data_IF_603385447811
#
_entry.id   IF_603385447811
#
_cell.length_a   1.000
_cell.length_b   1.000
_cell.length_c   1.000
_cell.angle_alpha   90.00
_cell.angle_beta   90.00
_cell.angle_gamma   90.00
#
_symmetry.space_group_name_H-M   'P 1'
#
loop_
_entity.id
_entity.type
_entity.pdbx_description
1 polymer ?
#
# COMPACT_ATOMS: atom_id res chain seq x y z
N UNK A 1 10.58 4.37 5.51
CA UNK A 1 11.03 3.87 4.33
C UNK A 1 10.01 2.87 3.35
N UNK A 2 8.81 3.40 3.15
CA UNK A 2 8.19 2.64 2.53
C UNK A 2 8.58 1.89 1.19
N UNK A 3 9.13 0.64 1.01
CA UNK A 3 9.48 -0.13 -0.29
C UNK A 3 7.99 -1.38 -0.33
N UNK A 4 7.47 -0.98 -1.61
CA UNK A 4 6.04 -2.59 -1.97
C UNK A 4 6.99 -3.65 -2.32
N UNK A 5 6.68 -4.73 -1.83
CA UNK A 5 6.23 -5.83 -2.13
C UNK A 5 5.62 -6.37 -3.19
N UNK A 6 6.13 -6.84 -4.33
CA UNK A 6 4.86 -7.56 -5.50
C UNK A 6 4.73 -9.13 -4.75
N UNK A 7 3.67 -9.37 -5.60
CA UNK A 7 2.80 -10.51 -5.07
C UNK A 7 3.38 -11.90 -6.13
N UNK A 8 3.63 -12.83 -5.18
CA UNK A 8 4.36 -13.92 -6.20
C UNK A 8 3.01 -14.73 -7.08
N UNK A 9 3.57 -14.79 -8.53
CA UNK A 9 3.00 -16.17 -9.45
C UNK A 9 2.91 -17.27 -8.82
N UNK A 10 1.58 -18.06 -8.87
CA UNK A 10 1.46 -19.04 -8.95
C UNK A 10 1.97 -20.24 -9.89
N UNK A 11 2.73 -21.32 -9.36
CA UNK A 11 3.45 -22.42 -9.71
C UNK A 11 2.33 -23.11 -10.65
N UNK A 12 2.27 -23.06 -12.12
CA UNK A 12 1.27 -24.02 -12.57
C UNK A 12 2.42 -25.25 -13.15
N UNK A 13 2.39 -26.33 -12.07
CA UNK A 13 2.74 -27.62 -12.90
C UNK A 13 2.71 -28.01 -14.00
N UNK A 14 3.76 -28.54 -14.91
CA UNK A 14 3.56 -29.41 -16.23
C UNK A 14 5.19 -30.10 -16.08
N UNK A 15 4.08 -31.43 -16.12
CA UNK A 15 5.15 -32.55 -16.06
C UNK A 15 5.07 -33.04 -17.51
N UNK A 16 6.48 -33.70 -18.26
CA UNK A 16 6.59 -34.38 -19.05
C UNK A 16 7.30 -35.40 -18.95
N UNK A 17 7.46 -36.40 -18.71
CA UNK A 17 8.77 -37.69 -18.87
C UNK A 17 9.51 -37.95 -19.71
N UNK A 18 10.70 -38.91 -19.31
CA UNK A 18 12.02 -39.66 -19.63
C UNK A 18 13.44 -39.44 -20.57
N UNK A 19 14.47 -39.96 -19.72
CA UNK A 19 15.26 -40.78 -20.56
C UNK A 19 16.68 -40.57 -20.95
N UNK A 20 17.54 -40.29 -20.08
CA UNK A 20 18.96 -41.25 -20.43
C UNK A 20 20.17 -41.25 -19.59
N UNK A 21 21.08 -41.97 -19.13
CA UNK A 21 22.58 -42.38 -18.91
C UNK A 21 22.65 -41.80 -17.83
N UNK A 22 22.99 -42.68 -16.56
CA UNK A 22 24.03 -43.96 -16.76
C UNK A 22 24.97 -43.28 -15.68
N UNK A 23 25.38 -43.95 -14.63
CA UNK A 23 26.62 -44.60 -14.09
C UNK A 23 28.06 -43.81 -13.59
N UNK A 24 28.32 -43.95 -12.27
CA UNK A 24 29.58 -43.87 -11.32
C UNK A 24 29.29 -42.65 -10.57
N UNK A 25 29.67 -43.39 -9.24
CA UNK A 25 30.46 -43.91 -7.99
C UNK A 25 30.46 -43.69 -6.74
N UNK A 26 30.05 -44.34 -6.41
CA UNK A 26 30.56 -44.53 -4.53
C UNK A 26 32.17 -44.06 -4.33
N UNK A 27 32.61 -43.34 -3.98
CA UNK A 27 33.99 -43.52 -2.93
C UNK A 27 34.06 -42.65 -1.70
N UNK A 28 33.72 -43.52 -0.74
CA UNK A 28 33.90 -42.35 0.88
C UNK A 28 35.42 -42.51 1.03
N UNK A 29 35.88 -41.22 1.38
CA UNK A 29 37.66 -41.28 1.90
C UNK A 29 37.35 -40.34 3.49
N UNK A 30 37.14 -41.33 3.89
CA UNK A 30 37.88 -41.05 5.66
C UNK A 30 39.18 -40.83 5.49
N UNK A 31 39.34 -39.06 5.86
CA UNK A 31 40.82 -39.12 6.51
C UNK A 31 40.33 -37.89 7.36
N UNK A 32 41.71 -38.55 8.26
CA UNK A 32 41.96 -38.02 10.13
C UNK A 32 41.63 -36.96 10.15
N UNK A 33 40.82 -36.35 11.91
CA UNK A 33 41.38 -35.76 12.86
C UNK A 33 42.59 -35.18 13.08
N UNK A 34 43.55 -34.30 13.03
CA UNK A 34 44.23 -34.10 14.24
C UNK A 34 43.80 -32.59 14.15
N UNK A 35 43.87 -32.26 15.46
CA UNK A 35 43.53 -31.28 16.15
C UNK A 35 45.08 -30.61 16.64
N UNK A 36 45.29 -29.09 15.71
CA UNK A 36 46.22 -27.92 16.80
C UNK A 36 45.64 -27.04 16.58
N UNK A 37 45.74 -26.50 17.78
CA UNK A 37 45.54 -25.22 18.65
C UNK A 37 46.40 -24.15 17.92
N UNK A 38 45.65 -23.32 17.55
CA UNK A 38 45.79 -21.76 18.02
C UNK A 38 45.03 -20.70 16.62
N UNK A 39 44.49 -20.01 17.43
CA UNK A 39 44.51 -18.29 16.93
C UNK A 39 44.17 -18.31 15.26
N UNK A 40 43.20 -18.38 14.73
CA UNK A 40 42.50 -17.55 13.70
C UNK A 40 41.02 -17.24 14.45
N UNK A 41 41.01 -15.95 14.14
CA UNK A 41 39.56 -15.02 14.41
C UNK A 41 38.23 -15.60 13.64
N UNK A 42 37.54 -16.23 14.20
CA UNK A 42 36.43 -17.00 13.33
C UNK A 42 35.41 -15.62 12.71
N UNK A 43 35.86 -15.71 11.27
CA UNK A 43 35.28 -15.15 10.71
C UNK A 43 34.05 -15.46 11.02
N UNK A 44 33.17 -14.65 11.28
CA UNK A 44 31.54 -14.54 11.62
C UNK A 44 31.27 -14.87 9.97
N UNK A 45 30.51 -16.10 9.85
CA UNK A 45 29.84 -16.28 8.95
C UNK A 45 28.28 -15.94 9.33
N UNK A 46 27.77 -14.52 8.36
CA UNK A 46 26.49 -13.88 9.09
C UNK A 46 25.23 -14.89 8.33
N UNK A 47 25.41 -15.91 8.23
CA UNK A 47 24.24 -16.69 7.47
C UNK A 47 25.00 -18.14 8.37
N UNK A 48 24.49 -18.94 9.10
CA UNK A 48 24.25 -20.41 9.94
C UNK A 48 23.23 -20.68 9.50
N UNK A 49 23.55 -21.48 8.48
CA UNK A 49 22.14 -22.66 8.46
C UNK A 49 21.09 -22.91 9.20
N UNK A 50 21.96 -23.19 10.81
CA UNK A 50 21.44 -24.08 11.41
C UNK A 50 20.59 -23.59 12.76
N UNK A 51 19.83 -23.71 11.99
CA UNK A 51 18.07 -23.28 13.62
C UNK A 51 18.02 -21.76 13.56
N UNK A 52 17.87 -21.33 12.56
CA UNK A 52 16.93 -19.93 12.61
C UNK A 52 15.16 -20.46 13.26
N UNK A 53 14.94 -19.92 14.56
CA UNK A 53 13.45 -20.09 14.88
C UNK A 53 12.62 -19.33 13.09
N UNK A 54 11.42 -20.13 12.98
CA UNK A 54 10.79 -20.22 11.67
C UNK A 54 9.99 -18.99 12.10
N UNK A 55 10.91 -17.81 11.36
CA UNK A 55 9.48 -16.17 11.70
C UNK A 55 8.43 -16.56 10.32
N UNK A 56 6.99 -16.53 11.64
CA UNK A 56 6.29 -16.10 10.59
C UNK A 56 6.29 -15.20 9.04
N UNK A 57 5.84 -15.20 7.87
CA UNK A 57 6.27 -14.14 6.58
C UNK A 57 5.81 -13.15 7.20
N UNK A 58 4.55 -13.11 8.11
CA UNK A 58 4.13 -11.72 8.25
C UNK A 58 4.74 -11.29 9.47
N UNK A 59 6.02 -11.25 9.97
CA UNK A 59 6.69 -10.88 11.13
C UNK A 59 7.98 -10.53 10.58
N UNK A 60 8.53 -10.90 9.40
CA UNK A 60 9.58 -11.16 8.77
C UNK A 60 9.87 -9.45 8.06
N UNK A 61 11.16 -9.14 8.17
CA UNK A 61 11.64 -7.79 7.47
C UNK A 61 12.50 -8.03 6.32
N UNK A 62 12.13 -7.34 5.25
CA UNK A 62 12.72 -7.77 3.52
C UNK A 62 13.49 -6.72 3.94
N UNK A 63 14.32 -7.57 3.38
CA UNK A 63 15.70 -6.50 3.12
C UNK A 63 16.02 -5.90 1.35
N UNK A 64 15.74 -5.08 0.98
CA UNK A 64 15.99 -4.37 -0.39
C UNK A 64 17.88 -3.77 -0.75
N UNK A 65 17.73 -3.43 0.33
CA UNK A 65 19.40 -2.60 0.59
C UNK A 65 20.04 -3.55 1.81
N UNK A 66 21.27 -3.69 1.85
CA UNK A 66 21.78 -3.74 3.05
C UNK A 66 21.62 -2.62 4.50
N UNK A 67 21.05 -2.45 5.63
CA UNK A 67 21.23 -1.65 6.56
C UNK A 67 21.82 -2.18 7.69
N UNK A 68 23.04 -1.60 7.85
CA UNK A 68 23.62 -1.69 9.66
C UNK A 68 22.91 -1.09 10.64
N UNK A 69 21.72 -1.97 11.55
CA UNK A 69 21.09 -1.23 12.12
C UNK A 69 22.21 -0.71 13.45
N UNK A 70 23.19 -0.86 13.82
CA UNK A 70 24.21 -0.71 14.70
C UNK A 70 24.53 1.16 14.19
N UNK A 71 24.41 1.37 13.42
CA UNK A 71 24.72 3.07 12.55
C UNK A 71 24.04 3.68 12.42
N UNK A 72 22.44 3.03 13.49
CA UNK A 72 21.18 3.81 13.63
C UNK A 72 21.04 4.58 14.45
N UNK A 73 21.48 5.88 14.76
CA UNK A 73 21.32 6.74 15.59
C UNK A 73 19.83 7.17 16.57
N UNK A 74 18.67 7.27 15.22
CA UNK A 74 17.53 7.51 15.40
C UNK A 74 16.71 6.72 14.66
N UNK A 75 15.41 6.27 15.29
CA UNK A 75 14.10 5.80 14.04
C UNK A 75 13.29 6.84 14.60
N UNK A 76 12.70 7.40 12.90
CA UNK A 76 11.97 8.46 12.55
C UNK A 76 10.58 7.20 12.19
N UNK A 77 9.24 7.59 12.96
CA UNK A 77 7.86 7.26 12.64
C UNK A 77 6.87 7.90 11.70
N UNK A 78 6.19 7.31 10.65
CA UNK A 78 4.82 7.79 10.65
C UNK A 78 3.88 7.67 11.38
N UNK A 79 2.43 8.02 11.82
CA UNK A 79 1.88 8.07 12.52
C UNK A 79 0.79 6.76 11.83
N UNK A 80 -0.17 7.71 10.70
CA UNK A 80 -1.18 6.98 10.15
C UNK A 80 -0.73 6.07 9.37
N UNK A 81 -1.40 5.09 8.92
CA UNK A 81 -1.17 3.60 8.79
C UNK A 81 0.03 2.84 8.69
N UNK A 82 0.96 3.37 9.88
CA UNK A 82 2.21 2.92 10.10
C UNK A 82 2.57 2.80 11.91
N UNK A 83 1.44 3.01 12.63
CA UNK A 83 1.83 3.08 13.86
C UNK A 83 -0.35 3.07 14.00
N UNK A 84 -0.65 3.52 13.66
CA UNK A 84 -2.16 3.65 13.84
C UNK A 84 -2.48 2.94 12.43
N UNK A 85 -2.34 1.45 12.49
CA UNK A 85 -3.47 0.30 11.67
C UNK A 85 -4.37 0.85 11.67
N UNK A 86 -5.31 1.91 10.57
CA UNK A 86 -6.58 1.83 10.52
C UNK A 86 -7.27 0.40 9.90
N UNK A 87 -8.37 0.32 10.06
CA UNK A 87 -9.36 -0.72 9.79
C UNK A 87 -10.10 -0.28 8.06
N UNK A 88 -10.23 -0.90 7.53
CA UNK A 88 -10.54 -0.64 5.91
C UNK A 88 -11.74 -0.34 5.48
N UNK A 89 -12.45 -1.54 6.41
CA UNK A 89 -14.04 -1.93 6.15
C UNK A 89 -14.77 -0.64 6.98
N UNK A 90 -13.76 0.41 8.11
CA UNK A 90 -14.79 1.36 8.46
C UNK A 90 -14.29 2.28 8.42
N UNK A 91 -12.60 2.62 8.46
CA UNK A 91 -12.58 4.10 8.26
C UNK A 91 -12.34 4.69 7.07
N UNK A 92 -11.86 3.51 5.82
CA UNK A 92 -11.91 4.20 4.28
C UNK A 92 -13.53 4.33 4.15
N UNK A 93 -14.33 3.48 4.66
CA UNK A 93 -16.24 3.32 4.70
C UNK A 93 -16.45 4.83 4.73
N UNK A 94 -16.04 5.06 6.03
CA UNK A 94 -16.46 6.49 6.92
C UNK A 94 -16.08 7.68 5.61
N UNK A 95 -13.89 7.70 5.39
CA UNK A 95 -13.46 9.02 4.62
C UNK A 95 -14.69 8.50 3.18
N UNK A 96 -14.93 7.71 2.73
CA UNK A 96 -15.99 7.90 1.52
C UNK A 96 -17.03 8.04 1.69
N UNK A 97 -17.90 7.87 2.28
CA UNK A 97 -19.15 8.67 3.12
C UNK A 97 -18.93 9.72 2.98
N UNK A 98 -17.97 9.93 3.72
CA UNK A 98 -17.62 11.72 4.23
C UNK A 98 -17.32 12.47 2.67
N UNK A 99 -16.93 11.75 1.76
CA UNK A 99 -16.28 12.47 0.14
C UNK A 99 -17.60 12.80 -0.37
N UNK A 100 -18.64 11.36 -0.72
CA UNK A 100 -19.96 11.81 -1.23
C UNK A 100 -20.39 13.10 -0.61
N UNK A 101 -20.66 12.77 0.83
CA UNK A 101 -21.11 14.49 0.84
C UNK A 101 -21.31 15.46 0.58
N UNK A 102 -19.37 16.14 1.09
CA UNK A 102 -18.97 16.89 0.29
C UNK A 102 -18.85 17.44 -1.38
N UNK A 103 -19.14 15.97 -2.03
CA UNK A 103 -19.32 16.35 -4.03
C UNK A 103 -21.05 16.93 -3.77
N UNK A 104 -21.78 16.07 -2.98
CA UNK A 104 -23.03 16.58 -3.09
C UNK A 104 -23.61 17.80 -2.45
N UNK A 105 -23.19 18.09 -1.39
CA UNK A 105 -23.52 19.10 -1.05
C UNK A 105 -22.84 20.49 -0.81
N UNK A 106 -21.95 19.90 -1.36
CA UNK A 106 -20.47 21.44 -1.23
C UNK A 106 -20.74 21.19 -2.71
N UNK A 107 -20.48 20.58 -3.66
CA UNK A 107 -19.72 20.98 -5.09
C UNK A 107 -21.26 20.35 -6.29
N UNK A 108 -22.21 20.11 -5.80
CA UNK A 108 -23.62 20.30 -6.25
C UNK A 108 -23.51 18.68 -7.21
N UNK A 109 -23.49 17.63 -7.19
CA UNK A 109 -23.14 16.58 -7.13
C UNK A 109 -24.54 15.80 -7.20
N UNK A 110 -25.12 14.86 -8.01
CA UNK A 110 -26.62 14.76 -7.76
C UNK A 110 -26.56 13.66 -6.62
N UNK A 111 -27.50 13.94 -5.53
CA UNK A 111 -28.13 13.29 -4.77
C UNK A 111 -28.32 12.13 -4.62
N UNK A 112 -28.41 11.14 -5.96
CA UNK A 112 -28.38 10.04 -5.84
C UNK A 112 -27.10 9.08 -5.75
N UNK A 113 -26.03 9.91 -5.82
CA UNK A 113 -24.28 9.55 -5.08
C UNK A 113 -24.02 8.87 -3.37
N UNK A 114 -25.32 9.42 -2.86
CA UNK A 114 -25.66 9.58 -1.17
C UNK A 114 -25.88 7.74 -1.07
N UNK A 115 -26.57 6.95 -2.01
CA UNK A 115 -26.52 5.37 -2.07
C UNK A 115 -25.81 5.10 -2.80
N UNK A 116 -24.69 4.82 -2.76
CA UNK A 116 -23.75 4.50 -3.66
C UNK A 116 -22.36 3.99 -2.23
N UNK A 117 -21.68 2.35 -2.59
CA UNK A 117 -21.49 2.00 -1.25
C UNK A 117 -19.66 1.83 -1.82
N UNK A 118 -19.24 1.28 -1.02
CA UNK A 118 -18.02 1.36 -0.89
C UNK A 118 -17.13 -0.13 -0.74
N UNK A 119 -16.56 -0.87 -1.46
CA UNK A 119 -15.65 -2.05 -1.48
C UNK A 119 -14.67 -1.45 -1.54
N UNK A 120 -13.93 -1.50 -0.16
CA UNK A 120 -12.51 -1.84 -0.28
C UNK A 120 -11.26 -2.70 -0.43
N UNK A 121 -11.94 -3.84 -1.40
CA UNK A 121 -11.15 -5.03 -1.75
C UNK A 121 -10.89 -4.91 -3.24
N UNK A 122 -11.70 -3.92 -3.97
CA UNK A 122 -11.65 -3.73 -5.60
C UNK A 122 -10.67 -3.32 -5.62
N UNK A 123 -9.75 -2.05 -5.52
CA UNK A 123 -8.80 -1.63 -5.44
C UNK A 123 -7.68 -1.93 -4.60
N UNK A 124 -6.64 -2.02 -5.85
CA UNK A 124 -4.88 -1.96 -5.02
C UNK A 124 -4.00 -0.94 -5.37
N UNK A 125 -2.78 -1.15 -4.57
CA UNK A 125 -2.11 0.03 -4.43
C UNK A 125 -1.36 -0.38 -5.53
N UNK A 126 -0.93 0.54 -6.13
CA UNK A 126 0.41 0.47 -7.32
C UNK A 126 -0.31 0.39 -8.91
N UNK A 127 -1.93 1.08 -8.71
CA UNK A 127 -2.63 1.07 -9.95
C UNK A 127 -2.47 2.99 -10.39
N UNK A 128 -2.82 3.43 -11.35
CA UNK A 128 -2.35 4.77 -11.83
C UNK A 128 -3.61 5.06 -12.46
N UNK A 129 -4.35 6.03 -12.00
CA UNK A 129 -5.57 6.71 -12.75
C UNK A 129 -5.11 7.76 -14.09
N UNK A 130 -5.51 7.36 -15.11
CA UNK A 130 -5.65 8.52 -16.09
C UNK A 130 -6.54 9.42 -15.98
N UNK A 131 -6.71 10.89 -15.39
CA UNK A 131 -7.38 11.75 -15.20
C UNK A 131 -8.43 12.40 -16.63
N UNK A 132 -7.74 12.16 -17.84
CA UNK A 132 -8.07 12.39 -18.83
C UNK A 132 -9.25 11.91 -19.74
N UNK A 133 -8.28 10.55 -19.64
CA UNK A 133 -9.72 9.54 -20.32
C UNK A 133 -10.26 8.43 -19.45
N UNK A 134 -10.26 8.56 -18.23
CA UNK A 134 -11.61 8.29 -16.80
C UNK A 134 -11.12 6.85 -16.68
N UNK A 135 -9.79 6.28 -17.27
CA UNK A 135 -9.11 5.10 -17.16
C UNK A 135 -8.35 4.72 -16.13
N UNK A 136 -8.39 2.98 -15.37
CA UNK A 136 -7.79 2.96 -14.13
C UNK A 136 -6.52 2.14 -14.80
N UNK A 137 -5.22 2.23 -14.69
CA UNK A 137 -4.55 1.36 -15.27
C UNK A 137 -3.74 0.67 -14.34
N UNK A 138 -2.87 -1.12 -14.51
CA UNK A 138 -2.19 -1.73 -14.12
C UNK A 138 -1.08 -1.79 -14.88
N UNK A 139 0.15 -1.49 -14.88
CA UNK A 139 1.49 -1.00 -15.46
C UNK A 139 2.47 -2.10 -14.93
N UNK A 140 3.38 -2.73 -15.76
CA UNK A 140 4.51 -3.30 -14.86
C UNK A 140 5.82 -2.31 -14.97
N UNK A 141 6.50 -2.44 -14.56
CA UNK A 141 8.04 -1.64 -14.05
C UNK A 141 8.67 -0.72 -15.37
N UNK A 142 8.27 -1.49 -16.64
CA UNK A 142 8.68 -0.56 -17.56
C UNK A 142 7.82 0.24 -17.90
N UNK A 143 6.25 0.53 -17.50
CA UNK A 143 5.22 1.46 -18.09
C UNK A 143 4.44 0.42 -19.04
N UNK A 144 4.71 -0.76 -19.29
CA UNK A 144 3.43 -1.22 -20.30
C UNK A 144 2.23 -1.45 -19.30
N UNK A 145 1.37 -0.83 -19.97
CA UNK A 145 0.03 -1.67 -19.37
C UNK A 145 -0.74 -2.70 -19.31
N UNK A 146 -0.67 -3.20 -18.72
CA UNK A 146 -1.50 -5.11 -18.78
C UNK A 146 -2.56 -4.80 -18.62
N UNK A 147 -3.09 -4.14 -18.11
CA UNK A 147 -5.14 -4.00 -17.79
C UNK A 147 -5.20 -2.31 -17.43
N UNK A 148 -6.30 -2.18 -18.26
CA UNK A 148 -6.87 -1.24 -18.13
C UNK A 148 -8.43 -1.01 -17.91
N UNK A 149 -8.64 -0.29 -16.85
CA UNK A 149 -10.79 -0.17 -16.82
C UNK A 149 -10.98 1.18 -17.23
N UNK A 150 -11.96 1.10 -17.50
CA UNK A 150 -12.85 2.44 -17.81
C UNK A 150 -13.87 2.66 -17.07
N UNK A 151 -13.72 3.35 -15.73
CA UNK A 151 -14.87 3.23 -14.80
C UNK A 151 -14.52 1.46 -14.22
N UNK A 152 -15.45 1.02 -14.06
CA UNK A 152 -15.52 -0.54 -14.07
C UNK A 152 -15.52 -1.79 -14.95
N UNK A 153 -15.21 -0.64 -16.33
CA UNK A 153 -15.43 -1.51 -17.20
C UNK A 153 -14.15 -2.20 -17.56
N UNK A 154 -13.71 -3.18 -17.94
CA UNK A 154 -12.32 -3.78 -18.53
C UNK A 154 -11.90 -3.37 -20.21
N UNK A 155 -10.98 -2.96 -20.19
CA UNK A 155 -10.81 -1.96 -21.93
C UNK A 155 -10.42 -3.18 -22.54
N UNK A 156 -10.97 -3.28 -23.80
CA UNK A 156 -10.21 -4.49 -24.88
C UNK A 156 -9.11 -4.18 -25.41
N UNK A 157 -8.61 -5.55 -25.61
CA UNK A 157 -6.83 -5.57 -26.05
C UNK A 157 -7.00 -4.53 -27.25
N UNK A 158 -7.92 -4.10 -28.14
CA UNK A 158 -7.83 -3.08 -29.39
C UNK A 158 -7.78 -2.00 -28.67
N UNK A 159 -8.60 -1.52 -28.13
CA UNK A 159 -9.03 -0.48 -27.27
C UNK A 159 -7.92 0.08 -26.17
N UNK A 160 -7.21 -1.02 -25.24
CA UNK A 160 -5.86 -0.86 -24.73
C UNK A 160 -4.76 -0.39 -25.59
N UNK A 161 -4.37 -1.10 -26.44
CA UNK A 161 -3.27 -1.22 -27.68
C UNK A 161 -3.76 0.51 -28.49
N UNK A 162 -4.71 0.71 -29.15
CA UNK A 162 -5.27 1.84 -29.56
C UNK A 162 -5.04 3.07 -28.65
N UNK A 163 -4.70 2.99 -27.29
CA UNK A 163 -4.91 4.06 -26.33
C UNK A 163 -3.50 4.37 -25.89
N UNK A 164 -3.10 2.80 -25.51
CA UNK A 164 -1.55 2.80 -24.73
C UNK A 164 -0.71 2.39 -25.24
N UNK A 165 -0.68 1.60 -26.69
CA UNK A 165 0.07 0.76 -26.93
C UNK A 165 1.30 1.36 -28.04
N UNK A 166 1.05 2.77 -28.25
CA UNK A 166 1.93 3.33 -28.78
C UNK A 166 3.35 4.06 -27.96
N UNK A 167 4.10 3.09 -28.26
CA UNK A 167 5.70 3.23 -27.09
C UNK A 167 6.48 4.38 -28.04
N UNK A 168 6.45 5.01 -28.70
CA UNK A 168 6.94 6.20 -29.58
C UNK A 168 6.95 7.81 -28.43
N UNK A 169 5.39 7.21 -28.14
CA UNK A 169 5.20 8.51 -26.79
C UNK A 169 5.48 7.31 -25.18
N UNK A 170 6.46 8.03 -24.92
CA UNK A 170 6.87 7.70 -23.69
C UNK A 170 5.96 8.41 -22.33
N UNK A 171 4.62 8.23 -22.67
CA UNK A 171 3.97 8.99 -22.05
C UNK A 171 4.55 8.90 -20.34
N UNK A 172 4.95 9.83 -19.63
CA UNK A 172 5.41 10.19 -18.62
C UNK A 172 4.61 8.90 -17.28
N UNK A 173 3.11 9.06 -17.46
CA UNK A 173 2.28 8.73 -16.53
C UNK A 173 2.40 8.92 -15.06
N UNK A 174 2.97 10.05 -15.08
CA UNK A 174 2.80 10.82 -14.14
C UNK A 174 2.07 12.30 -13.95
N UNK A 175 2.25 13.33 -13.00
CA UNK A 175 1.48 14.56 -12.79
C UNK A 175 2.08 15.15 -14.04
N UNK A 176 0.34 16.48 -14.61
CA UNK A 176 -0.87 16.07 -14.38
C UNK A 176 -2.00 15.35 -14.86
N UNK A 177 -1.63 14.81 -15.81
CA UNK A 177 -2.55 14.26 -16.12
C UNK A 177 -3.13 12.46 -15.78
N UNK A 178 -1.66 12.11 -15.06
CA UNK A 178 -2.00 11.16 -14.24
C UNK A 178 -1.66 10.95 -12.69
N UNK A 179 -2.10 10.17 -11.79
CA UNK A 179 -2.34 10.30 -10.37
C UNK A 179 -2.27 8.49 -10.24
N UNK A 180 -1.51 8.37 -9.50
CA UNK A 180 -0.62 7.14 -8.50
C UNK A 180 -0.95 7.03 -7.72
N UNK A 181 -1.82 5.75 -7.26
CA UNK A 181 -2.45 5.07 -6.04
C UNK A 181 -1.38 4.22 -5.25
N UNK A 182 -0.85 5.69 -4.41
CA UNK A 182 0.64 4.77 -3.41
C UNK A 182 0.27 5.11 -1.63
N UNK A 183 -1.31 5.49 -1.85
CA UNK A 183 -1.17 5.43 -0.18
C UNK A 183 -2.99 4.51 -0.48
N UNK A 184 -3.00 3.81 1.00
CA UNK A 184 -4.30 3.65 1.06
C UNK A 184 -5.31 4.27 1.46
N UNK A 185 -5.27 5.63 1.74
CA UNK A 185 -6.60 7.19 1.78
C UNK A 185 -6.33 6.91 0.02
N UNK A 186 -5.48 6.91 -0.71
CA UNK A 186 -5.71 6.80 -2.34
C UNK A 186 -6.80 5.75 -2.89
N UNK A 187 -7.05 4.57 -2.45
CA UNK A 187 -8.09 3.51 -2.81
C UNK A 187 -9.81 4.24 -2.77
N UNK A 188 -9.75 4.67 -1.58
CA UNK A 188 -11.19 5.21 -1.77
C UNK A 188 -11.58 6.53 -2.81
N UNK A 189 -10.89 7.30 -2.80
CA UNK A 189 -10.79 8.19 -4.32
C UNK A 189 -10.60 7.59 -5.47
N UNK A 190 -9.89 6.64 -5.58
CA UNK A 190 -9.63 5.80 -7.12
C UNK A 190 -10.87 4.79 -7.23
N UNK A 191 -11.73 4.60 -6.09
CA UNK A 191 -12.74 3.59 -6.31
C UNK A 191 -14.12 4.43 -6.65
N UNK A 192 -14.25 6.12 -6.29
CA UNK A 192 -14.76 7.16 -6.08
C UNK A 192 -15.25 7.42 -7.46
N UNK A 193 -13.77 7.71 -8.08
CA UNK A 193 -13.34 8.12 -9.32
C UNK A 193 -14.05 7.11 -10.42
N UNK A 194 -13.69 6.06 -10.59
CA UNK A 194 -14.21 5.04 -11.16
C UNK A 194 -15.88 5.06 -11.13
N UNK A 195 -16.49 5.02 -10.02
CA UNK A 195 -17.84 5.04 -10.19
C UNK A 195 -18.37 6.02 -10.90
N UNK A 196 -17.66 7.54 -10.46
CA UNK A 196 -17.98 8.71 -11.14
C UNK A 196 -17.98 8.72 -12.40
N UNK A 197 -16.81 7.83 -13.23
CA UNK A 197 -16.94 7.74 -14.73
C UNK A 197 -17.84 6.88 -15.03
N UNK A 198 -18.46 5.69 -14.88
CA UNK A 198 -19.30 5.06 -14.93
C UNK A 198 -20.38 5.78 -14.74
N UNK A 199 -20.64 6.60 -13.84
CA UNK A 199 -22.16 7.10 -13.61
C UNK A 199 -22.79 7.92 -14.37
N UNK A 200 -21.14 9.61 -15.58
CA UNK A 200 -21.00 10.01 -16.09
C UNK A 200 -21.72 9.30 -17.54
N UNK A 201 -21.11 8.59 -17.66
CA UNK A 201 -21.23 7.79 -19.18
C UNK A 201 -22.33 6.49 -19.17
N UNK A 202 -23.08 6.96 -17.93
CA UNK A 202 -24.76 6.05 -17.99
C UNK A 202 -25.70 7.13 -17.81
N UNK A 203 -25.53 8.38 -17.23
CA UNK A 203 -26.39 9.23 -16.82
C UNK A 203 -25.99 10.90 -18.10
N UNK A 204 -25.42 10.92 -19.21
CA UNK A 204 -25.13 12.02 -19.76
C UNK A 204 -26.28 13.45 -19.27
N UNK A 205 -25.29 14.65 -18.79
CA UNK A 205 -25.98 15.81 -18.64
C UNK A 205 -26.40 15.77 -16.95
N UNK A 206 -26.44 14.74 -16.07
CA UNK A 206 -26.85 14.97 -14.82
C UNK A 206 -25.21 15.30 -13.80
N UNK A 207 -24.50 14.94 -14.46
CA UNK A 207 -23.21 15.58 -13.31
C UNK A 207 -22.93 16.97 -14.18
N UNK A 208 -22.18 17.98 -12.95
CA UNK A 208 -22.32 19.42 -13.05
C UNK A 208 -21.71 19.37 -15.00
N UNK A 209 -22.36 20.50 -15.48
CA UNK A 209 -22.03 21.32 -16.69
C UNK A 209 -20.52 21.21 -16.94
N UNK A 210 -19.87 20.96 -17.93
CA UNK A 210 -18.51 21.36 -18.24
C UNK A 210 -17.34 20.24 -17.14
N UNK A 211 -18.41 19.05 -16.71
CA UNK A 211 -17.28 18.47 -15.43
C UNK A 211 -16.92 17.29 -16.69
N UNK A 212 -15.37 17.54 -17.11
CA UNK A 212 -14.54 16.46 -17.71
C UNK A 212 -14.17 15.08 -16.36
N UNK A 213 -13.97 14.62 -16.93
CA UNK A 213 -13.37 13.51 -15.92
C UNK A 213 -11.94 13.93 -14.99
N UNK A 214 -11.71 15.00 -16.00
CA UNK A 214 -10.14 15.47 -15.26
C UNK A 214 -10.88 16.57 -14.20
N UNK A 215 -11.96 17.32 -14.26
CA UNK A 215 -12.49 17.96 -13.57
C UNK A 215 -13.25 16.79 -12.40
N UNK A 216 -13.53 16.54 -12.84
CA UNK A 216 -14.23 14.68 -11.63
C UNK A 216 -13.23 14.33 -10.99
N UNK A 217 -11.71 14.49 -11.12
CA UNK A 217 -10.80 13.85 -9.92
C UNK A 217 -10.46 14.88 -9.49
N UNK A 218 -9.93 16.32 -9.70
CA UNK A 218 -9.85 17.28 -9.02
C UNK A 218 -10.98 17.32 -7.92
N UNK A 219 -12.78 17.49 -8.10
CA UNK A 219 -13.63 17.65 -7.03
C UNK A 219 -13.12 16.42 -6.02
N UNK A 220 -13.25 15.10 -6.74
CA UNK A 220 -12.92 14.15 -5.49
C UNK A 220 -12.08 14.44 -4.67
N UNK A 221 -10.57 15.03 -5.32
CA UNK A 221 -9.48 15.55 -4.33
C UNK A 221 -9.44 16.14 -3.58
N UNK A 222 -10.50 17.39 -3.83
CA UNK A 222 -10.79 18.48 -3.39
C UNK A 222 -11.57 18.11 -1.93
N UNK A 223 -12.99 17.07 -2.27
CA UNK A 223 -13.94 16.81 -0.88
C UNK A 223 -13.23 15.83 -0.15
N UNK A 224 -12.35 14.71 -0.72
CA UNK A 224 -11.18 14.25 0.17
C UNK A 224 -10.69 14.83 1.35
N UNK A 225 -9.72 15.90 0.29
CA UNK A 225 -8.55 16.84 1.08
C UNK A 225 -9.68 17.72 2.47
N UNK A 226 -10.63 17.98 2.12
CA UNK A 226 -11.93 18.93 3.14
C UNK A 226 -12.02 17.44 4.07
N UNK A 227 -12.49 16.56 3.59
CA UNK A 227 -12.96 15.78 4.64
C UNK A 227 -12.07 15.10 5.37
N UNK A 228 -10.47 15.42 4.89
CA UNK A 228 -9.52 15.40 6.11
C UNK A 228 -9.28 16.29 6.87
N UNK A 229 -9.26 18.01 6.25
CA UNK A 229 -9.08 18.63 7.01
C UNK A 229 -9.87 19.53 8.02
N UNK A 230 -11.59 19.42 7.75
CA UNK A 230 -12.42 19.60 8.67
C UNK A 230 -12.43 19.10 9.98
N UNK A 231 -11.88 17.92 10.35
CA UNK A 231 -11.90 17.49 11.57
C UNK A 231 -12.75 16.37 11.74
N UNK A 232 -14.00 16.17 10.67
CA UNK A 232 -14.51 15.37 11.49
C UNK A 232 -14.68 13.75 10.82
N UNK A 233 -13.45 13.36 10.14
CA UNK A 233 -13.20 12.05 10.63
C UNK A 233 -12.36 11.31 11.93
N UNK A 234 -11.70 13.17 12.43
CA UNK A 234 -10.51 13.03 13.69
C UNK A 234 -11.36 12.64 14.75
N UNK A 235 -12.85 13.42 14.59
CA UNK A 235 -13.84 13.57 15.47
C UNK A 235 -14.37 12.36 15.78
N UNK A 236 -14.79 11.85 14.91
CA UNK A 236 -15.55 9.90 14.86
C UNK A 236 -14.68 9.30 15.19
N UNK A 237 -13.37 9.23 14.94
CA UNK A 237 -12.28 8.55 15.36
C UNK A 237 -12.19 8.48 16.85
N UNK A 238 -11.88 9.51 16.89
CA UNK A 238 -11.84 9.38 18.44
C UNK A 238 -12.90 9.58 19.39
N UNK A 239 -14.11 9.30 18.89
CA UNK A 239 -15.04 9.12 19.83
C UNK A 239 -15.52 7.66 20.08
N UNK A 240 -14.56 6.48 19.09
CA UNK A 240 -14.73 5.07 19.39
C UNK A 240 -13.12 4.89 18.64
N UNK A 241 -12.03 5.14 18.95
CA UNK A 241 -10.90 4.78 18.11
C UNK A 241 -10.53 3.10 17.92
N UNK A 242 -11.08 2.19 18.62
CA UNK A 242 -11.34 0.94 18.42
C UNK A 242 -12.14 0.62 17.44
N UNK A 243 -13.21 0.49 17.47
CA UNK A 243 -14.05 0.41 15.73
C UNK A 243 -12.87 1.10 14.30
N UNK A 244 -12.12 1.97 14.78
CA UNK A 244 -11.78 2.82 13.36
C UNK A 244 -10.14 2.00 13.44
N UNK A 245 -8.90 1.92 14.30
CA UNK A 245 -7.84 0.88 14.40
C UNK A 245 -7.72 -0.02 15.12
N UNK A 246 -6.90 -0.82 14.44
CA UNK A 246 -6.30 -2.01 14.93
C UNK A 246 -5.54 -1.99 16.02
N UNK A 247 -5.48 -2.43 17.53
CA UNK A 247 -4.79 -2.65 18.54
C UNK A 247 -4.10 -3.44 18.20
N UNK A 248 -2.52 -2.94 18.67
CA UNK A 248 -1.23 -3.83 18.56
C UNK A 248 -0.59 -3.68 19.54
N UNK A 249 -0.15 -4.79 20.54
CA UNK A 249 0.21 -4.29 21.97
C UNK A 249 1.56 -4.28 21.62
N UNK A 250 2.35 -4.66 20.76
CA UNK A 250 3.80 -5.12 20.72
C UNK A 250 4.12 -3.34 20.08
N UNK A 251 3.41 -2.28 19.78
CA UNK A 251 4.25 -0.57 19.78
C UNK A 251 4.33 -0.66 20.77
N UNK A 252 4.35 -1.03 21.84
CA UNK A 252 4.78 -0.18 23.26
C UNK A 252 6.06 -0.70 23.53
N UNK A 253 5.97 -2.10 23.55
CA UNK A 253 7.56 -2.52 23.52
C UNK A 253 8.30 -2.73 22.48
N UNK A 254 8.09 -2.58 21.05
CA UNK A 254 9.07 -1.86 20.38
C UNK A 254 9.74 -0.67 20.70
N UNK A 255 9.43 0.20 21.16
CA UNK A 255 9.42 1.95 21.80
C UNK A 255 10.43 1.62 22.65
N UNK A 256 10.25 1.06 23.60
CA UNK A 256 11.04 0.18 24.82
C UNK A 256 12.39 -0.24 24.44
N UNK A 257 11.74 -1.09 23.22
CA UNK A 257 13.49 -1.73 23.07
C UNK A 257 14.34 -1.16 22.18
N UNK A 258 14.15 0.23 21.35
CA UNK A 258 14.21 0.95 20.65
C UNK A 258 15.07 2.13 21.58
N UNK A 259 14.49 2.91 22.59
CA UNK A 259 14.90 3.17 23.53
C UNK A 259 16.02 2.60 24.52
N UNK A 260 15.93 1.23 24.78
CA UNK A 260 16.95 0.67 25.59
C UNK A 260 18.08 0.72 24.87
N UNK A 261 18.25 0.09 23.72
CA UNK A 261 19.08 -0.13 22.58
C UNK A 261 19.90 1.24 22.33
N UNK A 262 19.97 2.82 22.84
CA UNK A 262 20.11 3.61 23.00
C UNK A 262 20.18 4.56 21.74
N UNK A 263 18.75 4.35 20.97
CA UNK A 263 18.52 5.42 19.77
C UNK A 263 17.34 6.70 20.05
N UNK A 264 17.66 7.35 19.50
CA UNK A 264 16.34 8.13 19.23
C UNK A 264 14.97 7.82 18.52
N UNK A 265 14.10 8.32 19.30
CA UNK A 265 12.84 8.14 19.08
C UNK A 265 11.67 9.01 18.45
N UNK A 266 11.70 9.56 16.90
CA UNK A 266 10.61 10.76 17.09
C UNK A 266 9.67 9.96 16.20
N UNK A 267 8.45 11.40 16.13
CA UNK A 267 7.33 11.34 15.40
C UNK A 267 7.63 12.70 14.18
N UNK A 268 6.95 12.03 12.73
CA UNK A 268 6.77 12.77 12.10
C UNK A 268 5.44 12.59 11.41
N UNK A 269 4.66 13.46 11.81
CA UNK A 269 3.45 13.41 11.23
C UNK A 269 2.22 14.53 10.62
N UNK A 270 1.43 14.16 9.51
CA UNK A 270 1.02 15.31 8.95
C UNK A 270 -0.16 15.56 10.20
N UNK A 271 -0.18 15.37 11.20
CA UNK A 271 -1.65 16.09 11.99
C UNK A 271 -1.03 16.48 13.13
N UNK A 272 -1.66 17.59 13.49
CA UNK A 272 -1.21 18.29 14.99
C UNK A 272 -1.36 17.10 15.91
N UNK A 273 -0.95 16.57 16.48
CA UNK A 273 -0.75 15.43 17.91
C UNK A 273 0.68 15.29 17.87
N UNK A 274 1.35 15.14 19.45
CA UNK A 274 2.21 14.94 19.55
C UNK A 274 2.75 13.44 19.45
N UNK A 275 3.67 12.58 19.73
CA UNK A 275 3.63 11.17 19.89
C UNK A 275 3.71 10.84 21.38
N UNK A 276 3.44 11.52 22.57
CA UNK A 276 3.48 11.38 23.57
C UNK A 276 1.65 11.19 23.69
N UNK A 277 1.23 12.06 22.78
CA UNK A 277 -0.37 11.80 22.75
C UNK A 277 -1.09 11.02 22.17
N UNK A 278 -0.41 10.72 21.51
CA UNK A 278 -0.93 9.53 20.50
C UNK A 278 -0.61 8.27 21.24
N UNK A 279 0.52 7.97 21.94
CA UNK A 279 0.37 6.82 22.74
C UNK A 279 -0.46 6.58 23.99
N UNK A 280 -0.46 7.57 24.41
CA UNK A 280 -1.49 7.84 26.12
C UNK A 280 -2.95 8.04 25.14
N UNK A 281 -3.28 8.03 24.12
CA UNK A 281 -4.63 7.87 23.57
C UNK A 281 -4.74 6.37 23.00
N UNK A 282 -4.35 5.43 22.84
CA UNK A 282 -3.94 4.29 22.29
C UNK A 282 -4.34 3.16 23.55
N UNK A 283 -3.44 3.95 24.28
CA UNK A 283 -3.20 2.84 25.64
C UNK A 283 -3.81 3.52 26.76
N UNK A 284 -5.27 4.37 27.16
CA UNK A 284 -5.89 4.89 27.88
C UNK A 284 -6.89 4.09 28.71
N UNK A 285 -6.89 2.69 28.16
CA UNK A 285 -7.81 1.22 29.03
C UNK A 285 -6.66 0.40 29.12
N UNK A 286 -5.76 0.79 29.72
CA UNK A 286 -4.75 -0.15 30.70
C UNK A 286 -4.04 0.67 32.35
N UNK A 287 -5.63 1.26 32.88
CA UNK A 287 -5.50 1.63 34.41
C UNK A 287 -7.01 0.69 34.99
#
# INVERSE_FOLDING_TARGET
MLIYSGFNQSNSHYSKDDSAGTILGDKASQSHLMANSNGVEGLHVWSSPEGGCKIDIGKQIFCNRSLNMKNILAVGFDMDYTLAQYKPETFESLAYEGTIRKLVYDLGYPPELLEWTFDPKYMVRGLVLDKKRGNILKMDRHKYVKVAYHGFRELSKEDKVGTYGNTLIRDSFDEPDYALIDTLFSLAEAYLFAQLVDYKDNNPGKVPEGADYSHMYKDVRAAVDLCHRDGTLKQMVAKDPKRYINEDTSIVPMFKMLRASGRSTFLVTNRYISLADFISSLFRHEK
#
